data_IF_399968111427
#
_entry.id   IF_399968111427
#
_cell.length_a   1.000
_cell.length_b   1.000
_cell.length_c   1.000
_cell.angle_alpha   90.00
_cell.angle_beta   90.00
_cell.angle_gamma   90.00
#
_symmetry.space_group_name_H-M   'P 1'
#
loop_
_entity.id
_entity.type
_entity.pdbx_description
1 polymer ?
#
# COMPACT_ATOMS: atom_id res chain seq x y z
N UNK A 1 -31.32 0.12 -14.63
CA UNK A 1 -31.44 -0.92 -14.93
C UNK A 1 -30.11 -1.66 -14.28
N UNK A 2 -29.75 -2.13 -13.18
CA UNK A 2 -28.22 -2.90 -12.71
C UNK A 2 -27.37 -3.15 -13.96
N UNK A 3 -26.59 -2.67 -13.81
CA UNK A 3 -25.33 -3.89 -14.68
C UNK A 3 -25.19 -4.76 -14.35
N UNK A 4 -24.87 -5.82 -15.26
CA UNK A 4 -24.39 -7.24 -14.81
C UNK A 4 -23.37 -7.42 -15.30
N UNK A 5 -21.95 -7.75 -14.59
CA UNK A 5 -20.91 -7.79 -14.49
C UNK A 5 -19.96 -9.35 -13.99
N UNK A 6 -19.02 -9.88 -14.65
CA UNK A 6 -18.73 -11.27 -13.81
C UNK A 6 -18.13 -10.95 -12.78
N UNK A 7 -17.20 -10.23 -12.89
CA UNK A 7 -16.05 -9.87 -11.48
C UNK A 7 -16.57 -8.29 -11.27
N UNK A 8 -15.91 -7.79 -9.79
CA UNK A 8 -16.37 -6.71 -9.16
C UNK A 8 -14.77 -6.81 -8.37
N UNK A 9 -13.60 -6.08 -8.75
CA UNK A 9 -12.60 -5.63 -7.94
C UNK A 9 -12.97 -4.32 -7.17
N UNK A 10 -13.20 -4.48 -5.79
CA UNK A 10 -13.45 -2.78 -5.10
C UNK A 10 -11.59 -2.49 -5.02
N UNK A 11 -11.32 -1.50 -5.15
CA UNK A 11 -9.95 -1.04 -4.81
C UNK A 11 -8.98 -1.11 -6.27
N UNK A 12 -8.87 -0.14 -6.72
CA UNK A 12 -7.50 -0.10 -8.13
C UNK A 12 -5.87 0.10 -7.61
N UNK A 13 -5.52 -0.36 -5.87
CA UNK A 13 -4.40 -0.35 -5.52
C UNK A 13 -3.67 -1.23 -5.89
N UNK A 14 -2.78 -1.77 -5.35
CA UNK A 14 -1.52 -3.35 -5.72
C UNK A 14 -2.04 -4.44 -5.75
N UNK A 15 -2.78 -4.44 -5.24
CA UNK A 15 -3.56 -5.81 -4.51
C UNK A 15 -4.85 -5.92 -5.69
N UNK A 16 -5.27 -4.93 -5.91
CA UNK A 16 -7.23 -5.03 -6.91
C UNK A 16 -5.95 -5.30 -8.28
N UNK A 17 -4.92 -4.46 -8.36
CA UNK A 17 -4.17 -4.70 -9.64
C UNK A 17 -3.61 -6.14 -9.78
N UNK A 18 -3.06 -7.06 -9.40
CA UNK A 18 -2.64 -8.52 -8.87
C UNK A 18 -3.67 -9.10 -9.15
N UNK A 19 -5.12 -8.95 -8.06
CA UNK A 19 -6.33 -9.76 -8.45
C UNK A 19 -6.69 -9.80 -10.09
N UNK A 20 -6.39 -8.48 -10.52
CA UNK A 20 -7.13 -8.34 -12.02
C UNK A 20 -5.96 -9.21 -13.02
N UNK A 21 -4.83 -9.20 -12.43
CA UNK A 21 -3.75 -9.68 -13.55
C UNK A 21 -4.15 -10.94 -13.49
N UNK A 22 -4.16 -11.37 -12.40
CA UNK A 22 -4.30 -13.31 -11.90
C UNK A 22 -5.87 -13.89 -12.66
N UNK A 23 -6.66 -13.26 -12.41
CA UNK A 23 -7.83 -13.17 -13.17
C UNK A 23 -7.72 -13.41 -14.77
N UNK A 24 -7.16 -12.45 -15.04
CA UNK A 24 -7.36 -12.07 -16.42
C UNK A 24 -6.25 -13.48 -17.25
N UNK A 25 -4.87 -13.57 -16.59
CA UNK A 25 -4.09 -15.04 -16.80
C UNK A 25 -4.58 -16.06 -16.39
N UNK A 26 -5.81 -16.48 -15.57
CA UNK A 26 -6.77 -17.64 -15.97
C UNK A 26 -7.81 -17.45 -16.85
N UNK A 27 -8.10 -16.68 -17.78
CA UNK A 27 -8.30 -16.55 -18.96
C UNK A 27 -9.89 -15.55 -18.71
N UNK A 28 -10.48 -14.94 -17.77
CA UNK A 28 -11.48 -13.70 -17.24
C UNK A 28 -10.73 -12.99 -18.43
N UNK A 29 -11.60 -12.51 -19.58
CA UNK A 29 -12.19 -11.36 -20.08
C UNK A 29 -11.93 -9.91 -19.49
N UNK A 30 -10.99 -9.16 -19.97
CA UNK A 30 -11.18 -7.54 -19.54
C UNK A 30 -12.51 -7.03 -19.34
N UNK A 31 -13.36 -7.37 -20.62
CA UNK A 31 -14.54 -7.15 -20.49
C UNK A 31 -15.53 -7.24 -19.60
N UNK A 32 -15.79 -8.11 -18.70
CA UNK A 32 -16.48 -9.13 -17.96
C UNK A 32 -15.82 -8.14 -16.36
N UNK A 33 -14.72 -7.57 -16.18
CA UNK A 33 -13.94 -7.28 -14.95
C UNK A 33 -14.33 -5.75 -14.72
N UNK A 34 -15.27 -5.20 -14.10
CA UNK A 34 -15.52 -3.73 -13.76
C UNK A 34 -14.46 -4.10 -11.72
N UNK A 35 -13.76 -2.69 -12.51
CA UNK A 35 -12.99 -2.10 -10.99
C UNK A 35 -13.55 -0.92 -10.13
N UNK A 36 -13.48 -0.96 -9.43
CA UNK A 36 -14.66 0.40 -8.70
C UNK A 36 -13.35 1.16 -7.69
N UNK A 37 -12.84 2.49 -7.62
CA UNK A 37 -12.08 2.94 -6.74
C UNK A 37 -12.40 4.51 -7.13
N UNK A 38 -12.08 4.91 -6.25
CA UNK A 38 -12.36 6.55 -5.36
C UNK A 38 -11.78 7.82 -6.26
N UNK A 39 -9.96 6.68 -6.55
CA UNK A 39 -9.22 7.87 -7.32
C UNK A 39 -9.18 7.76 -8.42
N UNK A 40 -10.35 6.44 -9.66
CA UNK A 40 -10.56 6.99 -10.76
C UNK A 40 -9.61 6.51 -11.77
N UNK A 41 -8.25 5.83 -11.08
CA UNK A 41 -7.00 4.93 -11.82
C UNK A 41 -6.42 3.90 -11.16
N UNK A 42 -6.21 2.95 -11.87
CA UNK A 42 -4.86 2.48 -10.82
C UNK A 42 -3.48 2.93 -10.57
N UNK A 43 -3.54 2.24 -9.19
CA UNK A 43 -2.79 2.63 -8.16
C UNK A 43 -2.61 3.92 -8.08
N UNK A 44 -3.74 5.03 -8.67
CA UNK A 44 -3.78 6.80 -7.96
C UNK A 44 -3.27 7.26 -6.39
N UNK A 45 -4.12 6.16 -5.68
CA UNK A 45 -3.69 6.90 -4.39
C UNK A 45 -2.35 6.25 -3.96
N UNK A 46 -1.84 5.36 -4.60
CA UNK A 46 -0.57 4.21 -4.09
C UNK A 46 0.80 5.56 -4.66
N UNK A 47 0.67 5.74 -5.68
CA UNK A 47 1.46 6.96 -6.55
C UNK A 47 1.86 7.98 -6.08
N UNK A 48 0.32 8.57 -5.39
CA UNK A 48 0.08 9.84 -4.82
C UNK A 48 0.94 9.75 -3.04
N UNK A 49 0.31 8.59 -2.94
CA UNK A 49 0.84 8.55 -1.06
C UNK A 49 2.51 8.76 -1.07
N UNK A 50 3.39 7.75 -2.22
CA UNK A 50 4.61 7.43 -2.36
C UNK A 50 4.92 8.65 -3.03
N UNK A 51 4.78 9.49 -3.75
CA UNK A 51 5.52 11.34 -4.06
C UNK A 51 5.18 11.87 -2.89
N UNK A 52 4.40 12.27 -2.39
CA UNK A 52 4.17 12.50 -0.87
C UNK A 52 5.09 12.54 0.43
N UNK A 53 5.47 11.03 0.14
CA UNK A 53 6.24 10.80 1.09
C UNK A 53 7.86 10.53 0.76
N UNK A 54 8.11 11.09 -0.52
CA UNK A 54 9.11 10.95 -1.28
C UNK A 54 9.67 9.33 -1.30
N UNK A 55 9.00 8.29 -1.43
CA UNK A 55 10.21 7.28 -1.20
C UNK A 55 10.69 6.73 -2.82
N UNK A 56 11.55 6.51 -2.76
CA UNK A 56 12.59 6.66 -4.12
C UNK A 56 12.74 4.74 -4.09
N UNK A 57 12.72 4.07 -3.45
CA UNK A 57 12.78 2.60 -3.92
C UNK A 57 11.70 1.98 -2.94
N UNK A 58 11.19 0.63 -3.59
CA UNK A 58 10.20 0.30 -2.57
C UNK A 58 10.89 -1.02 -1.58
N UNK A 59 10.11 -0.99 -0.54
CA UNK A 59 10.90 -2.35 0.53
C UNK A 59 10.71 -3.37 0.25
N UNK A 60 9.61 -3.62 -0.75
CA UNK A 60 9.54 -4.96 -1.13
C UNK A 60 10.90 -5.35 -2.20
N UNK A 61 11.24 -7.22 -2.74
CA UNK A 61 11.95 -7.35 -3.56
C UNK A 61 11.24 -7.38 -4.86
N UNK A 62 12.03 -7.62 -5.94
CA UNK A 62 11.44 -7.19 -7.38
C UNK A 62 10.15 -8.46 -7.68
N UNK A 63 10.22 -9.84 -7.14
CA UNK A 63 9.81 -10.51 -7.29
C UNK A 63 8.39 -10.26 -6.76
N UNK A 64 7.83 -9.50 -5.77
CA UNK A 64 6.41 -8.93 -4.87
C UNK A 64 6.15 -7.57 -5.91
N UNK A 65 5.09 -7.74 -7.42
CA UNK A 65 4.60 -7.36 -7.84
C UNK A 65 3.64 -7.76 -8.57
N UNK A 66 2.78 -7.17 -9.46
CA UNK A 66 1.37 -7.60 -9.71
C UNK A 66 1.14 -8.53 -11.00
N UNK A 67 1.89 -9.05 -11.47
CA UNK A 67 1.93 -9.85 -12.59
C UNK A 67 2.44 -11.29 -11.98
N UNK A 68 1.44 -12.13 -12.50
CA UNK A 68 1.90 -13.52 -11.96
C UNK A 68 3.64 -14.25 -12.59
N UNK A 69 3.89 -13.82 -13.74
CA UNK A 69 5.18 -14.19 -13.91
C UNK A 69 6.47 -13.65 -12.37
N UNK A 70 7.11 -14.40 -11.74
CA UNK A 70 7.74 -13.98 -10.52
C UNK A 70 8.86 -13.24 -10.82
N UNK A 71 9.22 -13.55 -12.04
CA UNK A 71 10.29 -12.72 -12.91
C UNK A 71 10.49 -11.53 -13.95
N UNK A 72 9.08 -11.29 -14.29
CA UNK A 72 8.45 -10.27 -15.45
C UNK A 72 9.20 -8.46 -14.88
N UNK A 73 8.82 -8.55 -13.59
CA UNK A 73 9.80 -6.79 -13.62
C UNK A 73 11.06 -7.05 -13.67
N UNK A 74 12.01 -8.23 -13.47
CA UNK A 74 13.41 -8.63 -13.40
C UNK A 74 13.67 -8.29 -15.14
N UNK A 75 12.74 -9.15 -15.64
CA UNK A 75 12.66 -8.95 -17.09
C UNK A 75 12.63 -7.27 -17.77
N UNK A 76 11.24 -6.95 -17.49
CA UNK A 76 11.16 -5.60 -17.90
C UNK A 76 12.20 -4.87 -17.77
N UNK A 77 12.89 -4.72 -16.35
CA UNK A 77 14.16 -3.77 -16.25
C UNK A 77 15.05 -4.32 -17.08
N UNK A 78 15.83 -5.22 -17.55
CA UNK A 78 16.83 -5.83 -18.60
C UNK A 78 16.43 -5.48 -19.73
N UNK A 79 15.78 -5.46 -20.54
CA UNK A 79 14.80 -5.35 -21.73
C UNK A 79 14.91 -3.86 -22.20
N UNK A 80 14.60 -2.97 -20.75
CA UNK A 80 15.15 -1.48 -21.00
C UNK A 80 16.51 -1.28 -20.55
N UNK A 81 17.38 -2.20 -19.54
CA UNK A 81 18.76 -1.66 -19.88
C UNK A 81 18.71 -0.39 -18.19
N UNK A 82 17.76 -1.00 -17.40
CA UNK A 82 17.28 -0.60 -15.97
C UNK A 82 17.61 -1.34 -14.91
N UNK A 83 18.57 -1.95 -15.31
CA UNK A 83 18.85 -3.30 -13.63
C UNK A 83 19.37 -2.53 -12.52
N UNK A 84 20.13 -1.08 -13.06
CA UNK A 84 20.74 -0.12 -12.35
C UNK A 84 19.35 -0.01 -10.84
N UNK A 85 18.46 0.24 -11.52
CA UNK A 85 17.29 0.56 -10.62
C UNK A 85 16.65 -0.28 -9.59
N UNK A 86 17.79 -1.66 -9.89
CA UNK A 86 16.92 -2.59 -8.84
C UNK A 86 18.40 -2.54 -7.77
N UNK A 87 18.04 -2.45 -6.14
CA UNK A 87 19.10 -1.87 -5.66
C UNK A 87 18.82 -3.38 -4.48
N UNK A 88 20.84 -3.33 -4.15
CA UNK A 88 20.60 -3.76 -2.92
C UNK A 88 20.43 -5.79 -3.30
N UNK A 89 20.67 -6.67 -1.92
CA UNK A 89 20.78 -7.80 -2.43
C UNK A 89 19.42 -8.25 -3.00
N UNK A 90 18.50 -7.75 -2.76
CA UNK A 90 16.94 -8.46 -2.73
C UNK A 90 16.37 -7.45 -4.06
N UNK A 91 17.19 -7.12 -4.72
CA UNK A 91 16.74 -6.45 -6.13
C UNK A 91 15.63 -5.23 -5.53
N UNK A 92 15.77 -4.33 -4.71
CA UNK A 92 14.43 -3.41 -4.13
C UNK A 92 14.36 -2.71 -5.89
N UNK A 93 12.90 -2.33 -6.12
CA UNK A 93 12.90 -1.53 -7.21
C UNK A 93 12.74 -0.13 -6.75
N UNK A 94 13.47 0.60 -8.16
CA UNK A 94 13.05 2.31 -7.59
C UNK A 94 11.77 2.45 -8.32
N UNK A 95 10.96 3.15 -7.27
CA UNK A 95 9.76 3.53 -7.56
C UNK A 95 9.24 4.31 -8.98
N UNK A 96 9.83 5.14 -9.93
CA UNK A 96 9.55 4.79 -11.01
C UNK A 96 9.69 3.68 -11.98
N UNK A 97 10.67 2.41 -11.42
CA UNK A 97 10.81 1.52 -12.36
C UNK A 97 9.64 0.74 -12.16
N UNK A 98 9.12 0.75 -10.96
CA UNK A 98 7.61 -0.15 -10.33
C UNK A 98 6.51 0.59 -11.03
N UNK A 99 6.19 1.73 -10.97
CA UNK A 99 5.38 2.38 -11.50
C UNK A 99 4.64 2.06 -13.21
N UNK A 100 6.32 2.02 -14.06
CA UNK A 100 6.35 1.84 -15.14
C UNK A 100 5.84 0.25 -15.56
N UNK A 101 6.50 -0.43 -14.99
CA UNK A 101 6.32 -2.28 -14.82
C UNK A 101 4.41 -1.93 -14.81
N UNK A 102 3.97 -1.68 -13.65
CA UNK A 102 2.61 -1.61 -13.34
C UNK A 102 2.04 -1.03 -14.45
N UNK A 103 2.37 -0.15 -15.49
CA UNK A 103 1.76 0.43 -16.90
C UNK A 103 1.72 -0.18 -17.81
N UNK A 104 3.00 -1.18 -17.88
CA UNK A 104 2.93 -1.99 -18.99
C UNK A 104 2.26 -3.14 -18.65
N UNK A 105 2.30 -3.89 -17.36
CA UNK A 105 1.05 -5.03 -16.89
C UNK A 105 -0.04 -4.35 -17.56
N UNK A 106 -0.83 -2.95 -17.00
CA UNK A 106 -1.86 -2.88 -17.81
C UNK A 106 -2.18 -2.66 -18.66
N UNK A 107 -1.34 -1.72 -19.92
CA UNK A 107 -1.40 -2.12 -21.03
C UNK A 107 -1.51 -3.10 -21.71
N UNK A 108 -0.73 -4.60 -21.85
CA UNK A 108 -0.56 -5.49 -21.82
C UNK A 108 -1.25 -6.64 -21.54
N UNK A 109 -1.95 -6.43 -20.46
CA UNK A 109 -3.19 -7.15 -20.31
C UNK A 109 -4.31 -6.47 -20.46
N UNK A 110 -4.54 -5.23 -21.03
CA UNK A 110 -5.88 -4.71 -21.63
C UNK A 110 -6.93 -4.29 -20.16
N UNK A 111 -6.26 -3.88 -19.05
CA UNK A 111 -6.55 -3.68 -17.59
C UNK A 111 -6.69 -1.95 -17.67
N UNK A 112 -6.93 -0.95 -19.16
CA UNK A 112 -6.35 0.32 -18.82
C UNK A 112 -8.11 0.94 -18.55
N UNK A 113 -8.80 0.23 -19.28
CA UNK A 113 -10.29 0.70 -19.17
C UNK A 113 -11.32 -0.01 -18.41
N UNK A 114 -10.95 -1.06 -17.44
CA UNK A 114 -11.57 -1.66 -16.45
C UNK A 114 -12.37 -0.81 -15.19
N UNK A 115 -11.56 0.14 -15.09
CA UNK A 115 -11.61 1.45 -13.30
C UNK A 115 -12.25 2.37 -13.38
N UNK A 116 -13.67 2.40 -12.75
CA UNK A 116 -14.90 3.20 -12.56
C UNK A 116 -14.54 3.83 -11.24
N UNK A 117 -14.67 5.45 -11.30
CA UNK A 117 -14.38 6.00 -10.35
C UNK A 117 -15.96 6.88 -9.58
N UNK A 118 -15.55 5.60 -8.26
CA UNK A 118 -16.66 5.71 -7.51
C UNK A 118 -16.22 5.05 -6.16
N UNK A 119 -17.29 4.99 -4.89
CA UNK A 119 -16.91 4.20 -3.73
C UNK A 119 -17.92 2.88 -3.61
N UNK A 120 -17.33 2.06 -3.48
CA UNK A 120 -17.99 0.94 -2.67
C UNK A 120 -19.04 1.37 -1.20
N UNK A 121 -20.42 0.89 -0.99
CA UNK A 121 -20.83 1.56 0.39
C UNK A 121 -21.30 0.23 0.81
N UNK A 122 -21.44 -0.97 0.20
CA UNK A 122 -22.45 -1.84 0.08
C UNK A 122 -22.26 -3.13 -0.23
N UNK A 123 -22.10 -4.30 -0.28
CA UNK A 123 -21.99 -5.31 -0.98
C UNK A 123 -23.16 -6.21 0.02
N UNK A 124 -24.21 -7.16 -0.71
CA UNK A 124 -25.03 -7.65 0.04
C UNK A 124 -24.58 -9.03 -0.13
N UNK A 125 -25.37 -9.94 0.26
CA UNK A 125 -25.14 -11.71 0.32
C UNK A 125 -25.24 -12.25 -1.65
N UNK A 126 -26.52 -11.43 -2.10
CA UNK A 126 -26.63 -11.40 -3.84
C UNK A 126 -25.28 -10.98 -4.53
N UNK A 127 -24.69 -10.50 -4.40
CA UNK A 127 -23.38 -10.30 -5.04
C UNK A 127 -23.84 -8.63 -5.55
N UNK A 128 -24.78 -7.95 -4.96
CA UNK A 128 -25.03 -6.46 -5.29
C UNK A 128 -24.35 -5.50 -4.59
N UNK A 129 -23.27 -4.78 -5.51
CA UNK A 129 -22.48 -3.68 -5.12
C UNK A 129 -22.99 -2.54 -5.06
N UNK A 130 -23.07 -2.00 -4.37
CA UNK A 130 -23.80 -0.72 -4.36
C UNK A 130 -22.37 0.47 -3.77
N UNK A 131 -23.20 1.29 -4.54
CA UNK A 131 -22.09 2.89 -5.13
C UNK A 131 -22.30 3.71 -4.53
N UNK A 132 -21.56 4.61 -3.92
CA UNK A 132 -21.96 5.99 -3.31
C UNK A 132 -22.88 6.86 -4.29
N UNK A 133 -22.23 6.87 -5.16
CA UNK A 133 -23.56 7.48 -6.36
C UNK A 133 -24.97 7.38 -6.96
N UNK A 134 -25.16 5.95 -5.92
CA UNK A 134 -25.99 5.44 -5.46
C UNK A 134 -26.75 4.08 -7.12
N UNK A 135 -26.22 4.12 -7.78
CA UNK A 135 -25.82 3.12 -8.72
C UNK A 135 -25.69 1.43 -7.96
N UNK A 136 -26.14 0.63 -8.66
CA UNK A 136 -25.88 -0.92 -8.37
C UNK A 136 -25.56 -1.59 -9.28
N UNK A 137 -24.47 -2.38 -9.44
CA UNK A 137 -23.75 -3.64 -9.91
C UNK A 137 -23.92 -4.79 -9.23
N UNK A 138 -24.37 -5.70 -10.17
CA UNK A 138 -24.80 -6.92 -10.31
C UNK A 138 -23.68 -7.83 -10.53
N UNK A 139 -22.84 -8.22 -9.28
CA UNK A 139 -21.56 -9.46 -9.62
C UNK A 139 -21.64 -10.48 -9.22
N UNK A 140 -21.55 -11.56 -10.32
CA UNK A 140 -21.24 -12.98 -10.09
C UNK A 140 -19.92 -13.15 -8.69
N UNK A 141 -18.91 -12.24 -8.84
CA UNK A 141 -17.64 -12.63 -7.95
C UNK A 141 -17.50 -10.88 -7.30
N UNK A 142 -17.21 -10.67 -6.08
CA UNK A 142 -16.93 -9.91 -5.36
C UNK A 142 -15.28 -10.03 -5.02
N UNK A 143 -14.44 -9.40 -5.11
CA UNK A 143 -12.51 -9.19 -4.54
C UNK A 143 -13.01 -8.01 -4.19
N UNK A 144 -12.81 -8.28 -2.60
CA UNK A 144 -12.48 -6.89 -1.79
C UNK A 144 -11.01 -6.41 -1.56
N UNK A 145 -10.28 -5.80 -2.36
CA UNK A 145 -9.29 -5.45 -2.36
C UNK A 145 -8.41 -3.86 -1.87
N UNK A 146 -9.49 -3.09 -0.63
CA UNK A 146 -9.51 -2.41 -0.20
C UNK A 146 -8.30 -1.97 0.99
N UNK A 147 -7.51 -0.98 0.78
CA UNK A 147 -6.37 -0.57 2.02
C UNK A 147 -7.82 -0.31 3.44
N UNK A 148 -7.49 -1.19 4.18
CA UNK A 148 -8.36 -1.18 6.10
C UNK A 148 -8.07 0.12 6.53
N UNK A 149 -7.14 0.71 6.02
CA UNK A 149 -6.33 2.15 6.97
C UNK A 149 -7.41 3.04 6.21
N UNK A 150 -7.72 3.29 4.97
CA UNK A 150 -9.31 3.81 4.70
C UNK A 150 -10.26 4.20 5.28
N UNK A 151 -10.57 3.42 6.44
CA UNK A 151 -11.99 3.19 6.87
C UNK A 151 -11.17 3.66 8.46
N UNK A 152 -9.97 4.28 9.00
CA UNK A 152 -9.52 4.51 10.21
C UNK A 152 -9.47 6.12 10.07
N UNK A 153 -10.59 6.47 11.60
CA UNK A 153 -10.41 7.87 11.53
C UNK A 153 -8.97 8.19 12.84
N UNK A 154 -8.96 9.23 12.84
CA UNK A 154 -7.86 9.86 14.03
C UNK A 154 -8.36 9.38 14.89
N UNK A 155 -7.56 8.25 15.84
CA UNK A 155 -8.64 7.87 17.62
C UNK A 155 -8.83 9.03 17.99
N UNK A 156 -10.38 8.83 18.44
CA UNK A 156 -11.08 9.74 19.12
C UNK A 156 -10.56 10.14 20.25
N UNK A 157 -9.84 11.07 20.82
CA UNK A 157 -9.31 11.33 22.35
C UNK A 157 -7.61 11.70 21.83
N UNK A 158 -7.66 12.06 20.67
CA UNK A 158 -6.41 12.98 19.88
C UNK A 158 -7.40 14.66 20.27
N UNK A 159 -8.42 14.86 21.14
CA UNK A 159 -9.03 16.46 21.49
C UNK A 159 -7.53 16.88 22.21
N UNK A 160 -7.31 18.09 21.52
CA UNK A 160 -6.48 18.66 21.90
C UNK A 160 -6.55 19.58 23.19
N UNK A 161 -5.81 19.06 24.13
CA UNK A 161 -5.84 18.66 25.50
C UNK A 161 -5.05 20.70 25.56
N UNK A 162 -6.08 21.41 25.97
CA UNK A 162 -5.91 22.89 25.81
C UNK A 162 -4.22 23.04 26.56
N UNK A 163 -3.05 23.35 25.37
CA UNK A 163 -1.70 24.10 25.16
C UNK A 163 -0.99 23.26 24.82
N UNK A 164 -0.86 22.24 23.93
CA UNK A 164 0.28 22.11 23.27
C UNK A 164 -0.06 21.55 21.76
N UNK A 165 -1.25 21.10 21.52
CA UNK A 165 -1.60 20.82 19.86
C UNK A 165 -2.80 21.53 19.30
N UNK A 166 -2.06 22.56 17.96
CA UNK A 166 -2.91 23.37 17.57
C UNK A 166 -4.36 22.31 16.65
N UNK A 167 -3.77 20.86 16.16
CA UNK A 167 -4.51 20.39 15.32
C UNK A 167 -4.06 18.91 15.20
N UNK A 168 -4.91 17.69 14.72
CA UNK A 168 -4.65 16.49 14.26
C UNK A 168 -4.73 15.69 13.74
N UNK A 169 -4.10 15.47 12.50
CA UNK A 169 -4.74 15.34 11.12
C UNK A 169 -4.28 13.75 10.49
N UNK A 170 -4.69 12.96 9.67
CA UNK A 170 -4.37 11.83 9.05
C UNK A 170 -3.08 12.36 8.41
N UNK A 171 -1.75 11.51 8.09
CA UNK A 171 -0.85 12.19 7.25
C UNK A 171 -0.87 12.59 5.58
N UNK A 172 -2.27 11.18 4.94
CA UNK A 172 -2.29 11.58 3.38
C UNK A 172 -3.43 12.93 3.50
N UNK A 173 -3.58 14.04 4.51
CA UNK A 173 -4.21 15.37 4.64
C UNK A 173 -3.15 16.42 4.65
N UNK A 174 -1.97 15.81 5.17
CA UNK A 174 -0.86 16.95 5.34
C UNK A 174 0.37 17.44 4.08
N UNK A 175 0.15 18.50 3.88
CA UNK A 175 1.59 18.97 2.66
C UNK A 175 2.80 19.27 3.62
N UNK A 176 3.49 18.01 2.99
CA UNK A 176 4.73 17.70 3.89
C UNK A 176 5.88 18.59 3.07
N UNK A 177 5.32 19.57 2.18
CA UNK A 177 6.48 20.30 1.61
C UNK A 177 6.23 21.60 2.73
N UNK A 178 5.46 22.04 3.35
CA UNK A 178 4.63 23.36 4.02
C UNK A 178 5.70 23.10 5.33
N UNK A 179 6.24 24.28 5.28
CA UNK A 179 7.69 24.34 6.72
C UNK A 179 6.11 24.49 8.34
N UNK A 180 6.23 23.79 8.88
CA UNK A 180 5.64 23.83 10.29
C UNK A 180 6.35 24.26 11.32
N UNK A 181 6.23 25.33 12.29
CA UNK A 181 7.19 25.77 13.63
C UNK A 181 7.73 24.06 14.28
N UNK A 182 6.51 23.34 15.02
CA UNK A 182 6.68 22.02 15.43
C UNK A 182 5.63 21.19 15.19
N UNK A 183 5.92 19.89 14.77
CA UNK A 183 5.35 18.73 14.20
C UNK A 183 5.67 17.68 15.08
N UNK A 184 4.26 17.15 16.16
CA UNK A 184 4.60 15.32 16.49
C UNK A 184 3.86 14.64 15.44
N UNK A 185 4.96 13.40 15.35
CA UNK A 185 4.45 12.12 13.84
C UNK A 185 4.31 11.17 15.28
N UNK A 186 3.19 10.65 15.12
CA UNK A 186 2.68 9.34 15.69
C UNK A 186 2.82 8.26 15.02
N UNK A 187 3.96 7.27 15.12
CA UNK A 187 3.47 5.87 14.62
C UNK A 187 5.36 5.58 14.73
N UNK A 188 5.39 4.13 14.67
CA UNK A 188 6.70 3.64 14.80
C UNK A 188 7.32 2.86 13.26
N UNK A 189 6.26 3.06 12.38
CA UNK A 189 6.51 2.52 10.83
C UNK A 189 7.26 3.17 9.87
N UNK A 190 7.39 2.29 8.75
CA UNK A 190 8.37 3.64 8.01
C UNK A 190 7.63 4.66 7.30
N UNK A 191 6.38 4.73 7.54
CA UNK A 191 5.38 5.66 7.18
C UNK A 191 5.72 6.77 8.12
N UNK A 192 5.51 6.45 9.17
CA UNK A 192 6.40 7.61 9.92
C UNK A 192 7.73 8.28 9.82
N UNK A 193 8.47 7.23 9.82
CA UNK A 193 9.80 7.94 9.04
C UNK A 193 9.98 8.92 7.98
N UNK A 194 9.37 8.42 7.30
CA UNK A 194 9.34 9.05 6.11
C UNK A 194 8.82 10.59 6.45
N UNK A 195 7.36 10.65 7.02
CA UNK A 195 6.67 11.36 7.05
C UNK A 195 7.63 12.68 8.46
N UNK A 196 8.46 11.91 9.15
CA UNK A 196 9.65 12.75 10.02
C UNK A 196 10.70 13.34 8.89
N UNK A 197 11.03 13.12 8.14
CA UNK A 197 12.49 12.70 7.32
C UNK A 197 11.99 14.23 6.18
N UNK A 198 10.57 14.19 5.72
CA UNK A 198 9.86 15.04 5.16
C UNK A 198 9.99 16.57 5.96
N UNK A 199 9.37 16.34 6.93
CA UNK A 199 9.05 17.55 7.95
C UNK A 199 10.61 18.24 8.51
N UNK A 200 11.47 17.62 8.47
CA UNK A 200 13.01 17.53 9.10
C UNK A 200 13.62 18.76 7.80
N UNK A 201 13.14 17.79 6.51
CA UNK A 201 13.52 18.84 4.94
C UNK A 201 13.21 19.92 4.75
N UNK A 202 11.80 19.83 5.19
CA UNK A 202 11.10 21.18 5.45
C UNK A 202 11.35 22.51 6.26
N UNK A 203 12.58 22.03 7.17
CA UNK A 203 13.07 23.00 8.46
C UNK A 203 11.93 23.23 9.61
N UNK A 204 11.40 22.17 9.89
CA UNK A 204 10.42 21.94 10.86
C UNK A 204 11.05 21.43 12.30
N UNK A 205 10.75 21.92 13.79
CA UNK A 205 11.09 20.64 14.66
C UNK A 205 10.31 19.53 14.71
N UNK A 206 10.74 18.45 14.82
CA UNK A 206 9.73 17.03 14.75
C UNK A 206 10.17 16.58 15.92
N UNK A 207 9.04 16.29 16.63
CA UNK A 207 8.71 14.76 18.08
C UNK A 207 8.03 13.81 17.47
N UNK A 208 9.14 12.86 17.27
CA UNK A 208 9.03 11.27 16.90
C UNK A 208 8.19 10.75 18.40
N UNK A 209 7.15 10.45 18.39
CA UNK A 209 6.42 9.85 19.06
C UNK A 209 6.11 8.38 19.00
N UNK A 210 6.72 7.32 19.43
CA UNK A 210 6.54 5.71 19.30
C UNK A 210 5.94 5.22 21.06
N UNK A 211 6.02 4.30 20.43
CA UNK A 211 4.98 3.19 21.50
C UNK A 211 5.66 2.65 22.20
N UNK A 212 6.80 2.26 21.46
CA UNK A 212 8.46 1.58 21.69
C UNK A 212 9.55 1.75 21.09
N UNK A 213 10.49 1.32 21.02
CA UNK A 213 11.61 1.84 19.91
C UNK A 213 11.61 1.28 18.96
N UNK A 214 12.34 2.21 17.86
CA UNK A 214 12.08 1.49 16.53
C UNK A 214 12.81 0.28 16.28
N UNK A 215 12.37 -0.09 15.55
CA UNK A 215 13.41 -1.50 15.30
C UNK A 215 13.87 -1.58 13.70
N UNK A 216 15.29 -1.57 13.53
CA UNK A 216 15.76 -1.63 12.38
C UNK A 216 15.42 -2.68 11.74
N UNK A 217 14.64 -3.21 10.45
CA UNK A 217 14.57 -4.49 9.69
C UNK A 217 14.48 -3.75 7.95
N UNK A 218 15.22 -4.62 7.59
CA UNK A 218 15.14 -4.92 5.98
C UNK A 218 13.47 -4.63 5.61
N UNK A 219 12.54 -5.80 6.09
CA UNK A 219 11.00 -6.23 5.38
C UNK A 219 10.21 -6.06 6.91
N UNK A 220 8.91 -6.21 6.47
CA UNK A 220 7.96 -5.96 7.32
C UNK A 220 7.91 -7.36 8.44
N UNK A 221 8.26 -8.53 7.77
CA UNK A 221 8.27 -9.65 8.91
C UNK A 221 9.68 -10.43 8.41
N UNK A 222 9.58 -11.19 8.65
CA UNK A 222 10.68 -12.23 8.47
C UNK A 222 10.86 -13.10 7.32
N UNK A 223 12.58 -13.04 6.68
CA UNK A 223 11.83 -13.42 5.27
C UNK A 223 11.51 -14.93 4.96
N UNK A 224 11.47 -15.85 5.80
CA UNK A 224 10.85 -17.08 5.84
C UNK A 224 9.11 -17.26 5.37
N UNK A 225 8.45 -15.51 5.97
CA UNK A 225 7.21 -14.88 5.49
C UNK A 225 6.78 -15.42 4.12
N UNK A 226 7.70 -14.56 3.72
CA UNK A 226 7.44 -14.49 1.81
C UNK A 226 7.85 -15.71 1.04
N UNK A 227 7.56 -16.57 1.53
CA UNK A 227 8.12 -18.17 0.89
C UNK A 227 6.70 -19.00 1.74
N UNK A 228 6.84 -20.39 1.57
CA UNK A 228 6.38 -21.48 1.43
C UNK A 228 6.72 -22.19 3.41
N UNK A 229 8.10 -21.33 3.64
CA UNK A 229 8.83 -21.87 4.72
C UNK A 229 7.41 -21.65 6.00
N UNK A 230 7.27 -20.62 6.36
CA UNK A 230 6.21 -19.94 7.72
C UNK A 230 4.74 -20.16 7.17
N UNK A 231 4.55 -19.76 5.97
CA UNK A 231 3.42 -19.90 4.90
C UNK A 231 2.89 -21.32 5.25
N UNK A 232 3.41 -22.54 5.02
CA UNK A 232 2.96 -23.94 5.06
C UNK A 232 2.61 -24.09 6.40
N UNK A 233 3.00 -23.58 7.25
CA UNK A 233 2.50 -24.08 8.90
C UNK A 233 1.27 -23.47 9.49
N UNK A 234 1.26 -21.75 8.44
CA UNK A 234 0.53 -20.85 8.98
C UNK A 234 -1.25 -21.11 8.07
N UNK A 235 -0.75 -22.06 6.74
CA UNK A 235 -2.34 -22.17 6.06
C UNK A 235 -2.74 -23.28 6.79
N UNK A 236 -1.71 -23.81 7.35
CA UNK A 236 -2.94 -25.28 8.45
C UNK A 236 -3.38 -25.39 9.21
N UNK A 237 -3.23 -23.53 10.26
CA UNK A 237 -3.65 -22.85 11.20
C UNK A 237 -5.18 -22.82 10.77
N UNK A 238 -6.44 -23.71 11.52
CA UNK A 238 -7.84 -23.26 11.50
C UNK A 238 -8.49 -22.16 12.28
N UNK A 239 -7.83 -22.08 13.48
CA UNK A 239 -8.25 -21.01 14.56
C UNK A 239 -8.06 -19.36 14.27
N UNK A 240 -9.21 -18.67 14.15
CA UNK A 240 -9.08 -17.11 13.23
C UNK A 240 -8.42 -16.70 14.23
N UNK A 241 -8.35 -17.07 15.52
CA UNK A 241 -7.63 -15.76 16.08
C UNK A 241 -6.33 -16.07 16.75
N UNK A 242 -5.96 -17.74 17.09
CA UNK A 242 -4.32 -17.86 16.39
C UNK A 242 -4.20 -17.93 15.09
N UNK A 243 -4.71 -17.53 14.11
CA UNK A 243 -4.03 -17.31 12.93
C UNK A 243 -3.48 -15.58 13.04
N UNK A 244 -4.67 -14.77 13.65
CA UNK A 244 -4.46 -13.32 13.79
C UNK A 244 -3.13 -13.47 14.76
N UNK A 245 -2.82 -13.89 15.95
CA UNK A 245 -1.70 -14.18 16.97
C UNK A 245 -0.21 -14.19 16.27
N UNK A 246 -0.14 -15.45 15.46
CA UNK A 246 0.61 -15.61 14.22
C UNK A 246 1.20 -14.13 14.02
N UNK A 247 0.13 -13.69 12.57
CA UNK A 247 0.19 -12.55 12.04
C UNK A 247 0.81 -11.56 12.78
N UNK A 248 0.32 -11.36 13.76
CA UNK A 248 0.73 -10.12 15.23
C UNK A 248 2.42 -10.42 15.48
N UNK A 249 2.32 -11.59 15.82
CA UNK A 249 3.70 -12.01 16.18
C UNK A 249 4.66 -12.00 15.33
N UNK A 250 4.14 -12.43 13.79
CA UNK A 250 5.18 -12.41 12.65
C UNK A 250 5.73 -10.93 12.22
N UNK A 251 4.40 -9.97 12.09
CA UNK A 251 4.63 -8.88 11.83
C UNK A 251 5.57 -7.92 13.30
N UNK A 252 5.42 -8.32 14.34
CA UNK A 252 6.61 -7.63 15.54
C UNK A 252 6.25 -6.19 15.79
N UNK A 253 5.15 -5.78 14.89
CA UNK A 253 5.70 -4.14 15.17
C UNK A 253 6.17 -3.55 13.90
N UNK A 254 6.01 -1.78 14.26
CA UNK A 254 6.51 -1.25 13.12
C UNK A 254 8.47 -1.15 13.36
N UNK A 255 8.27 -1.50 12.02
CA UNK A 255 9.78 -1.27 11.41
C UNK A 255 10.18 -0.41 10.26
N UNK A 256 11.42 -0.11 10.70
CA UNK A 256 12.02 0.98 9.67
C UNK A 256 13.26 0.10 8.97
N UNK A 257 13.61 0.57 7.91
CA UNK A 257 15.15 0.24 7.44
C UNK A 257 16.48 0.45 7.72
N UNK A 258 17.70 -0.23 8.00
CA UNK A 258 18.44 0.51 8.36
C UNK A 258 19.12 2.08 7.99
N UNK A 259 19.01 1.75 6.85
CA UNK A 259 19.12 3.32 6.32
C UNK A 259 17.94 4.54 6.50
N UNK A 260 17.26 4.39 6.81
CA UNK A 260 16.13 5.86 6.83
C UNK A 260 16.52 5.49 8.76
N UNK A 261 16.40 4.63 9.46
CA UNK A 261 17.13 4.92 10.83
C UNK A 261 18.52 5.64 10.99
N UNK A 262 19.54 5.60 10.42
CA UNK A 262 20.44 6.16 10.38
C UNK A 262 20.37 7.62 10.06
N UNK A 263 20.42 7.94 8.96
CA UNK A 263 19.85 9.23 8.26
C UNK A 263 18.75 10.03 9.32
N UNK A 264 17.98 9.50 10.04
CA UNK A 264 17.04 10.42 11.50
C UNK A 264 17.72 10.60 12.42
N UNK A 265 18.47 9.37 12.39
CA UNK A 265 19.94 10.12 13.81
C UNK A 265 20.83 11.23 13.26
N UNK A 266 21.36 10.86 12.13
CA UNK A 266 22.23 12.09 12.16
C UNK A 266 21.30 13.49 12.04
N UNK A 267 20.40 13.65 11.86
CA UNK A 267 19.69 14.46 11.73
C UNK A 267 19.25 15.07 13.33
N UNK A 268 18.99 14.22 14.15
CA UNK A 268 19.20 14.35 15.55
C UNK A 268 20.12 14.92 15.86
N UNK A 269 21.16 15.04 15.49
CA UNK A 269 22.50 15.59 15.86
C UNK A 269 23.58 16.67 15.25
N UNK A 270 22.59 17.55 14.58
CA UNK A 270 23.09 18.25 13.44
C UNK A 270 22.34 19.60 14.36
#
# INVERSE_FOLDING_TARGET
>A
MSERVRVVIVGAGPQGLTAATYLVAAGLDPSDLTVVDPGGAWLHRWRTRFAQLGIEHLRSPSVHHPDPDPYALTGFASDLRRTDELVGRYGLPGTRLFDDFCDHVIADRGLGGVVRTDAVVDVDASGTVTLAGGERIVAQHVVWATDPAVAADVPEGATPSARAVSSAVRWEQVDLARHVPTVAVVGGGLTAAHLVDRALDAGSHVEWVTRRPVEARDFDTEPGWLGPKEMQAFVAVDDPEERLARVLAARGGGTVPAWMLQRLRRAEQA
#
